data_IF_180584789026
#
_entry.id   IF_180584789026
#
_cell.length_a   1.000
_cell.length_b   1.000
_cell.length_c   1.000
_cell.angle_alpha   90.00
_cell.angle_beta   90.00
_cell.angle_gamma   90.00
#
_symmetry.space_group_name_H-M   'P 1'
#
loop_
_entity.id
_entity.type
_entity.pdbx_description
1 polymer ?
#
# COMPACT_ATOMS: atom_id res chain seq x y z
N UNK A 1 -2.50 0.03 -14.56
CA UNK A 1 -1.96 1.58 -15.34
C UNK A 1 -0.82 1.56 -16.53
N UNK A 2 0.59 1.23 -15.93
CA UNK A 2 1.57 1.49 -16.46
C UNK A 2 1.36 0.65 -18.04
N UNK A 3 0.78 -0.32 -18.39
CA UNK A 3 0.26 -1.34 -19.60
C UNK A 3 -0.24 -0.20 -20.52
N UNK A 4 -1.34 0.12 -19.80
CA UNK A 4 -2.43 1.12 -20.38
C UNK A 4 -2.01 2.53 -20.75
N UNK A 5 -0.94 3.12 -20.15
CA UNK A 5 -0.60 4.19 -20.74
C UNK A 5 0.43 3.98 -21.67
N UNK A 6 0.94 3.17 -21.86
CA UNK A 6 2.06 2.61 -22.62
C UNK A 6 1.34 1.83 -23.88
N UNK A 7 0.07 1.89 -24.20
CA UNK A 7 -1.02 1.82 -25.15
C UNK A 7 -1.02 0.07 -25.39
N UNK A 8 0.05 -0.84 -24.10
CA UNK A 8 -0.39 -2.28 -24.54
C UNK A 8 -1.59 -2.88 -23.49
N UNK A 9 -2.97 -2.81 -24.12
CA UNK A 9 -3.92 -2.63 -23.81
C UNK A 9 -4.28 -4.66 -23.57
N UNK A 10 -3.52 -5.10 -24.60
CA UNK A 10 -3.64 -6.44 -24.65
C UNK A 10 -2.75 -6.98 -23.35
N UNK A 11 -1.50 -7.05 -23.03
CA UNK A 11 -0.65 -7.33 -22.29
C UNK A 11 -1.52 -6.46 -20.74
N UNK A 12 -2.23 -5.28 -21.00
CA UNK A 12 -3.11 -5.55 -19.58
C UNK A 12 -4.22 -6.33 -19.10
N UNK A 13 -4.86 -6.91 -20.35
CA UNK A 13 -5.72 -7.61 -20.11
C UNK A 13 -5.36 -8.87 -19.79
N UNK A 14 -4.38 -9.48 -20.28
CA UNK A 14 -3.54 -11.10 -20.07
C UNK A 14 -2.84 -11.03 -18.15
N UNK A 15 -2.77 -9.71 -18.25
CA UNK A 15 -2.46 -9.64 -16.91
C UNK A 15 -3.76 -9.76 -15.33
N UNK A 16 -4.66 -8.69 -16.39
CA UNK A 16 -5.58 -8.96 -14.98
C UNK A 16 -6.51 -10.66 -15.09
N UNK A 17 -6.43 -11.23 -16.38
CA UNK A 17 -6.75 -12.25 -16.70
C UNK A 17 -6.30 -13.42 -15.79
N UNK A 18 -5.14 -13.12 -15.34
CA UNK A 18 -3.92 -13.95 -14.66
C UNK A 18 -4.15 -13.65 -13.39
N UNK A 19 -4.22 -12.51 -13.01
CA UNK A 19 -4.69 -12.18 -12.05
C UNK A 19 -6.17 -12.56 -10.77
N UNK A 20 -7.14 -12.40 -11.86
CA UNK A 20 -7.58 -13.21 -11.84
C UNK A 20 -8.09 -14.84 -11.36
N UNK A 21 -7.12 -15.13 -12.14
CA UNK A 21 -6.81 -17.19 -12.24
C UNK A 21 -6.10 -17.41 -10.87
N UNK A 22 -5.19 -16.25 -10.44
CA UNK A 22 -4.66 -16.58 -9.06
C UNK A 22 -5.35 -16.33 -7.86
N UNK A 23 -6.15 -15.46 -7.79
CA UNK A 23 -6.72 -15.25 -6.66
C UNK A 23 -8.29 -15.50 -6.70
N UNK A 24 -8.98 -16.23 -8.05
CA UNK A 24 -10.40 -16.93 -8.07
C UNK A 24 -11.05 -15.67 -8.44
N UNK A 25 -12.34 -16.22 -8.96
CA UNK A 25 -13.40 -15.73 -9.67
C UNK A 25 -14.22 -15.24 -8.76
N UNK A 26 -13.89 -13.66 -8.74
CA UNK A 26 -14.91 -12.86 -7.53
C UNK A 26 -14.56 -12.42 -6.27
N UNK A 27 -12.92 -12.50 -7.02
CA UNK A 27 -11.76 -12.17 -5.75
C UNK A 27 -10.82 -11.34 -6.15
N UNK A 28 -10.78 -10.94 -7.54
CA UNK A 28 -10.42 -10.08 -8.01
C UNK A 28 -11.12 -9.09 -8.55
N UNK A 29 -10.76 -7.71 -8.61
CA UNK A 29 -11.46 -6.23 -9.24
C UNK A 29 -11.11 -5.45 -10.18
N UNK A 30 -11.42 -4.49 -11.39
CA UNK A 30 -10.45 -3.47 -12.19
C UNK A 30 -11.33 -1.91 -11.09
N UNK A 31 -10.02 -2.15 -10.24
CA UNK A 31 -10.18 -0.64 -9.67
C UNK A 31 -10.25 0.68 -10.69
N UNK A 32 -11.31 1.38 -10.27
CA UNK A 32 -11.18 2.61 -10.78
C UNK A 32 -11.18 4.06 -10.11
N UNK A 33 -10.20 5.01 -10.23
CA UNK A 33 -10.28 6.54 -9.27
C UNK A 33 -10.02 7.60 -10.21
N UNK A 34 -10.79 8.36 -9.71
CA UNK A 34 -10.98 9.65 -10.54
C UNK A 34 -10.70 11.05 -9.39
N UNK A 35 -9.31 11.31 -9.49
CA UNK A 35 -9.22 12.77 -8.75
C UNK A 35 -8.87 13.77 -9.73
N UNK A 36 -9.49 14.03 -10.99
CA UNK A 36 -8.87 14.51 -11.68
C UNK A 36 -7.81 15.05 -12.44
N UNK A 37 -7.15 13.48 -12.82
CA UNK A 37 -5.46 13.40 -13.36
C UNK A 37 -5.86 12.92 -14.91
N UNK A 38 -5.12 13.61 -15.79
CA UNK A 38 -5.45 13.38 -17.34
C UNK A 38 -5.44 11.57 -17.05
N UNK A 39 -3.93 10.97 -16.83
CA UNK A 39 -3.69 9.30 -16.69
C UNK A 39 -4.96 8.65 -16.19
N UNK A 40 -5.09 8.99 -15.18
CA UNK A 40 -6.43 8.11 -14.14
C UNK A 40 -7.67 7.84 -15.49
N UNK A 41 -8.13 9.34 -16.56
CA UNK A 41 -9.12 8.91 -17.16
C UNK A 41 -8.47 8.09 -18.09
N UNK A 42 -7.33 7.77 -18.43
CA UNK A 42 -7.28 7.13 -20.07
C UNK A 42 -7.22 6.08 -19.56
N UNK A 43 -6.85 5.60 -17.97
CA UNK A 43 -6.16 4.32 -17.50
C UNK A 43 -8.18 3.88 -17.51
N UNK A 44 -8.74 4.43 -16.51
CA UNK A 44 -9.98 4.17 -17.00
C UNK A 44 -10.74 3.41 -18.24
N UNK A 45 -10.64 4.45 -18.84
CA UNK A 45 -11.40 3.90 -20.21
C UNK A 45 -10.74 2.43 -21.14
N UNK A 46 -9.34 2.10 -20.21
CA UNK A 46 -8.51 1.24 -20.80
C UNK A 46 -9.49 0.07 -19.87
N UNK A 47 -9.48 0.41 -18.88
CA UNK A 47 -10.02 -0.61 -17.66
C UNK A 47 -11.44 -1.12 -18.51
N UNK A 48 -12.30 -0.10 -18.34
CA UNK A 48 -13.51 -0.48 -18.84
C UNK A 48 -13.57 -1.26 -19.73
N UNK A 49 -12.86 -1.02 -20.96
CA UNK A 49 -12.72 -1.77 -21.55
C UNK A 49 -12.32 -3.31 -21.54
N UNK A 50 -11.54 -3.89 -20.60
CA UNK A 50 -10.79 -4.99 -20.02
C UNK A 50 -11.86 -5.63 -19.51
N UNK A 51 -12.84 -4.83 -18.60
CA UNK A 51 -14.22 -5.35 -17.81
C UNK A 51 -15.24 -5.75 -18.85
N UNK A 52 -15.21 -5.44 -20.13
CA UNK A 52 -16.04 -5.22 -20.86
C UNK A 52 -15.74 -6.68 -21.52
N UNK A 53 -14.53 -6.88 -21.88
CA UNK A 53 -13.83 -8.03 -22.90
C UNK A 53 -13.93 -9.37 -21.83
N UNK A 54 -13.89 -9.28 -20.38
CA UNK A 54 -13.49 -10.21 -19.61
C UNK A 54 -14.76 -10.48 -18.59
N UNK A 55 -15.40 -9.79 -18.10
CA UNK A 55 -16.32 -9.86 -17.28
C UNK A 55 -15.83 -9.66 -15.65
N UNK A 56 -14.45 -9.10 -15.26
CA UNK A 56 -13.77 -8.78 -14.12
C UNK A 56 -14.28 -7.99 -13.92
N UNK A 57 -15.06 -8.09 -12.47
CA UNK A 57 -15.95 -6.73 -11.87
C UNK A 57 -14.74 -5.20 -11.59
N UNK A 58 -15.61 -4.50 -11.53
CA UNK A 58 -15.60 -3.13 -11.37
C UNK A 58 -15.56 -2.96 -9.44
N UNK A 59 -14.39 -2.23 -9.28
CA UNK A 59 -14.63 -1.53 -7.78
C UNK A 59 -14.40 -0.08 -7.95
N UNK A 60 -14.92 1.22 -7.24
CA UNK A 60 -14.19 2.35 -7.11
C UNK A 60 -13.43 2.66 -6.01
N UNK A 61 -12.51 3.25 -6.12
CA UNK A 61 -12.45 3.92 -4.37
C UNK A 61 -11.28 5.29 -4.81
N UNK A 62 -11.33 5.77 -3.57
CA UNK A 62 -11.20 7.14 -3.30
C UNK A 62 -9.02 7.79 -3.13
N UNK A 63 -8.54 6.97 -2.79
CA UNK A 63 -7.17 7.22 -2.47
C UNK A 63 -6.89 8.35 -1.28
N UNK A 64 -7.49 8.61 -0.22
CA UNK A 64 -7.93 9.41 0.20
C UNK A 64 -6.49 9.82 1.14
N UNK A 65 -5.93 10.93 1.10
CA UNK A 65 -4.70 11.29 2.07
C UNK A 65 -4.88 12.10 2.91
N UNK A 66 -5.96 13.03 3.06
CA UNK A 66 -6.50 14.38 4.34
C UNK A 66 -7.93 13.60 4.60
N UNK A 67 -8.51 14.55 5.81
CA UNK A 67 -9.67 14.29 5.43
C UNK A 67 -10.49 14.97 4.85
N UNK A 68 -10.50 16.38 4.67
CA UNK A 68 -11.35 17.83 4.25
C UNK A 68 -10.45 18.06 3.41
N UNK A 69 -11.34 18.75 2.23
CA UNK A 69 -10.66 19.11 0.88
C UNK A 69 -9.70 20.42 1.63
N UNK A 70 -10.60 21.66 2.64
CA UNK A 70 -9.40 22.54 2.62
C UNK A 70 -8.25 21.76 3.75
N UNK A 71 -7.76 20.24 3.89
CA UNK A 71 -6.92 19.61 4.42
C UNK A 71 -5.78 19.96 3.64
N UNK A 72 -6.14 20.24 2.34
CA UNK A 72 -4.90 19.73 1.08
C UNK A 72 -4.04 20.67 1.38
N UNK A 73 -4.09 21.69 1.60
CA UNK A 73 -2.48 22.85 2.25
C UNK A 73 -1.88 22.36 3.25
N UNK A 74 -2.48 21.87 4.52
CA UNK A 74 -1.80 20.86 4.89
C UNK A 74 -0.92 19.85 4.80
N UNK A 75 -1.77 19.23 4.31
CA UNK A 75 -0.95 17.97 3.76
C UNK A 75 0.09 18.07 2.66
N UNK A 76 -0.11 19.08 2.05
CA UNK A 76 1.13 20.11 1.04
C UNK A 76 2.60 20.22 1.82
N UNK A 77 2.45 20.46 3.40
CA UNK A 77 3.22 21.16 4.02
C UNK A 77 3.92 19.89 4.71
N UNK A 78 3.14 18.73 5.13
CA UNK A 78 3.59 17.65 5.14
C UNK A 78 4.31 17.17 3.77
N UNK A 79 3.79 17.01 2.62
CA UNK A 79 4.80 16.21 2.10
C UNK A 79 6.43 17.24 1.83
N UNK A 80 6.35 18.61 2.63
CA UNK A 80 7.65 19.19 2.53
C UNK A 80 8.22 19.02 3.37
N UNK A 81 7.63 18.32 4.70
CA UNK A 81 8.46 17.97 5.67
C UNK A 81 9.12 16.53 5.75
N UNK A 82 8.33 15.40 4.65
CA UNK A 82 8.92 14.65 4.50
C UNK A 82 9.86 14.49 3.83
N UNK A 83 9.95 15.23 2.48
CA UNK A 83 10.77 15.01 1.36
C UNK A 83 12.14 15.92 1.80
N UNK A 84 12.11 16.83 2.99
CA UNK A 84 13.06 17.48 2.96
C UNK A 84 13.18 19.37 2.22
N UNK A 85 12.03 19.37 1.66
CA UNK A 85 11.75 20.68 0.85
C UNK A 85 11.12 21.94 1.81
N UNK A 86 11.08 22.72 0.98
CA UNK A 86 9.85 24.06 1.56
C UNK A 86 8.93 23.93 0.56
N UNK A 87 7.49 24.63 0.87
CA UNK A 87 6.52 25.36 -0.05
C UNK A 87 7.12 26.30 -1.64
N UNK A 88 7.81 27.04 -0.89
CA UNK A 88 8.20 27.51 -1.94
C UNK A 88 9.61 26.75 -3.13
N UNK A 89 10.09 25.77 -3.00
CA UNK A 89 10.73 24.78 -3.96
C UNK A 89 9.94 24.62 -5.30
N UNK A 90 10.27 24.62 -6.19
CA UNK A 90 9.69 24.88 -7.80
C UNK A 90 9.93 22.95 -7.94
N UNK A 91 10.75 22.36 -7.65
CA UNK A 91 10.75 20.74 -8.16
C UNK A 91 11.07 19.90 -6.28
N UNK A 92 9.50 19.82 -6.28
CA UNK A 92 8.85 19.12 -4.90
C UNK A 92 7.77 18.01 -5.43
N UNK A 93 7.74 17.27 -4.61
CA UNK A 93 6.12 16.38 -4.48
C UNK A 93 4.92 17.23 -4.43
N UNK A 94 4.30 17.01 -5.02
CA UNK A 94 2.62 17.66 -4.74
C UNK A 94 1.27 16.34 -5.32
N UNK A 95 0.88 16.29 -4.54
CA UNK A 95 -0.27 15.97 -5.12
C UNK A 95 -1.32 16.90 -5.63
N UNK A 96 -1.84 16.80 -7.30
CA UNK A 96 -2.66 17.86 -7.88
C UNK A 96 -3.23 17.03 -8.82
N UNK A 97 -4.92 17.27 -9.35
CA UNK A 97 -5.67 18.51 -8.48
C UNK A 97 -5.77 17.76 -6.81
N UNK A 98 -5.98 18.89 -5.97
CA UNK A 98 -6.41 18.47 -4.65
C UNK A 98 -7.60 18.18 -4.61
N UNK A 99 -7.53 16.48 -5.17
CA UNK A 99 -9.01 15.80 -4.68
C UNK A 99 -8.95 14.37 -3.79
N UNK A 100 -8.07 14.83 -2.77
CA UNK A 100 -7.38 13.08 -2.28
C UNK A 100 -8.20 13.48 -1.02
N UNK A 101 -9.08 13.96 -0.63
CA UNK A 101 -10.13 14.32 0.52
C UNK A 101 -10.89 12.52 1.21
N UNK A 102 -11.47 11.94 1.69
CA UNK A 102 -12.64 11.79 2.29
C UNK A 102 -13.66 12.00 1.61
N UNK A 103 -13.71 11.49 0.73
CA UNK A 103 -15.49 12.21 -0.20
C UNK A 103 -16.74 11.05 0.62
N UNK A 104 -17.57 12.01 0.32
CA UNK A 104 -18.95 11.58 1.13
C UNK A 104 -19.50 9.98 0.26
N UNK A 105 -20.80 9.20 0.48
CA UNK A 105 -21.12 8.17 -0.17
C UNK A 105 -21.52 8.90 -1.47
N UNK A 106 -22.39 10.12 -1.61
CA UNK A 106 -22.94 10.84 -2.41
C UNK A 106 -22.15 11.20 -3.42
N UNK A 107 -20.96 11.80 -2.86
CA UNK A 107 -20.02 12.24 -3.86
C UNK A 107 -19.45 11.30 -4.32
N UNK A 108 -19.02 9.90 -4.10
CA UNK A 108 -18.31 9.08 -4.75
C UNK A 108 -20.08 8.93 -6.00
N UNK A 109 -21.12 8.42 -5.21
CA UNK A 109 -21.81 7.75 -6.11
C UNK A 109 -22.08 8.91 -7.72
N UNK A 110 -21.92 10.13 -7.29
CA UNK A 110 -22.31 11.12 -8.36
C UNK A 110 -20.76 11.05 -9.07
N UNK A 111 -19.34 10.90 -9.07
CA UNK A 111 -18.45 10.94 -10.02
C UNK A 111 -18.33 9.54 -10.37
N UNK A 112 -19.27 8.41 -9.79
CA UNK A 112 -19.06 7.29 -10.95
C UNK A 112 -20.37 6.71 -10.99
N UNK A 113 -21.61 7.68 -11.20
CA UNK A 113 -22.57 7.46 -11.34
C UNK A 113 -22.99 6.66 -12.99
N UNK A 114 -22.35 6.63 -13.64
CA UNK A 114 -22.09 6.05 -14.91
C UNK A 114 -21.79 4.35 -14.80
N UNK A 115 -21.34 4.03 -13.36
CA UNK A 115 -20.92 2.74 -13.12
C UNK A 115 -21.56 2.67 -11.68
N UNK A 116 -22.56 2.18 -11.41
CA UNK A 116 -23.35 1.71 -9.98
C UNK A 116 -22.78 1.11 -9.44
N UNK A 117 -22.08 0.15 -10.20
CA UNK A 117 -22.17 -1.42 -9.65
C UNK A 117 -20.65 -1.52 -8.99
N UNK A 118 -19.61 -0.73 -9.54
CA UNK A 118 -18.48 -0.54 -8.73
C UNK A 118 -18.63 0.49 -7.37
N UNK A 119 -19.62 1.01 -7.45
CA UNK A 119 -19.84 1.62 -6.00
C UNK A 119 -19.95 0.32 -5.20
N UNK A 120 -21.19 -0.19 -5.67
CA UNK A 120 -22.05 -1.21 -4.75
C UNK A 120 -20.76 -2.49 -4.31
N UNK A 121 -20.05 -2.42 -5.24
CA UNK A 121 -19.11 -3.50 -5.09
C UNK A 121 -17.83 -3.05 -3.65
N UNK A 122 -17.84 -2.17 -3.36
CA UNK A 122 -17.49 -1.33 -1.88
C UNK A 122 -18.04 -2.33 -1.02
N UNK A 123 -19.22 -2.16 -0.95
CA UNK A 123 -20.17 -2.32 0.31
C UNK A 123 -19.70 -4.27 0.60
N UNK A 124 -20.35 -4.76 -1.12
CA UNK A 124 -19.82 -6.15 -1.09
C UNK A 124 -18.64 -7.46 -0.69
N UNK A 125 -17.79 -6.05 -0.98
CA UNK A 125 -16.32 -6.25 -0.57
C UNK A 125 -16.16 -6.29 1.26
N UNK A 126 -16.45 -5.19 1.78
CA UNK A 126 -16.99 -4.78 2.78
C UNK A 126 -17.45 -6.13 3.82
N UNK A 127 -18.57 -6.34 2.94
CA UNK A 127 -19.76 -7.54 3.91
C UNK A 127 -18.65 -9.00 3.83
N UNK A 128 -18.00 -9.39 2.65
CA UNK A 128 -17.04 -10.36 3.01
C UNK A 128 -16.27 -10.46 3.84
N UNK A 129 -15.44 -8.95 4.26
CA UNK A 129 -14.72 -9.27 5.20
C UNK A 129 -15.03 -9.26 7.03
N UNK A 130 -14.72 -10.77 7.02
CA UNK A 130 -14.89 -11.11 8.62
C UNK A 130 -13.62 -11.32 9.12
N UNK A 131 -13.44 -10.23 10.15
CA UNK A 131 -11.61 -10.13 11.15
C UNK A 131 -12.10 -9.59 12.42
N UNK A 132 -11.60 -10.22 13.27
CA UNK A 132 -11.01 -10.48 14.62
C UNK A 132 -9.87 -9.95 14.87
N UNK A 133 -9.82 -9.04 15.80
CA UNK A 133 -8.25 -8.49 16.45
C UNK A 133 -8.55 -9.44 17.86
N UNK A 134 -7.70 -10.34 17.99
CA UNK A 134 -7.67 -10.64 19.62
C UNK A 134 -6.28 -10.00 20.47
N UNK A 135 -6.51 -8.76 20.98
CA UNK A 135 -5.73 -8.02 21.73
C UNK A 135 -4.91 -8.37 22.95
N UNK A 136 -3.70 -8.13 23.20
CA UNK A 136 -3.39 -8.23 24.19
C UNK A 136 -2.43 -9.88 23.79
N UNK A 137 -2.07 -10.34 22.92
CA UNK A 137 -1.76 -11.65 22.32
C UNK A 137 -0.83 -11.31 21.62
N UNK A 138 0.59 -11.32 21.95
CA UNK A 138 1.49 -11.47 21.24
C UNK A 138 2.01 -12.80 20.07
N UNK A 139 2.06 -12.27 18.95
CA UNK A 139 2.78 -13.25 18.28
C UNK A 139 4.34 -12.99 17.75
N UNK A 140 5.28 -13.54 18.35
CA UNK A 140 6.49 -12.94 19.11
C UNK A 140 7.08 -14.02 17.74
N UNK A 141 8.25 -14.31 16.33
CA UNK A 141 8.58 -15.20 15.52
C UNK A 141 9.45 -16.09 16.54
N UNK A 142 9.39 -17.66 16.22
CA UNK A 142 10.35 -18.76 16.95
C UNK A 142 11.06 -18.82 16.52
N UNK A 143 12.52 -18.14 16.71
CA UNK A 143 13.78 -18.95 16.07
C UNK A 143 13.97 -20.18 16.76
N UNK A 144 14.53 -21.02 15.36
CA UNK A 144 14.88 -22.22 15.71
C UNK A 144 16.38 -22.80 16.25
N UNK A 145 16.38 -22.64 17.84
CA UNK A 145 17.72 -23.07 18.16
C UNK A 145 18.31 -24.24 18.15
N UNK A 146 19.78 -24.23 18.22
CA UNK A 146 20.52 -25.28 18.27
C UNK A 146 20.01 -26.24 19.56
N UNK A 147 20.35 -27.35 19.16
CA UNK A 147 20.32 -28.35 20.64
C UNK A 147 21.45 -27.79 21.88
N UNK A 148 20.64 -27.74 23.11
CA UNK A 148 21.55 -27.25 24.23
C UNK A 148 21.47 -26.14 24.37
N UNK A 149 21.10 -24.76 23.83
CA UNK A 149 21.00 -23.32 23.94
C UNK A 149 19.13 -22.88 23.96
N UNK A 150 19.15 -22.20 25.02
CA UNK A 150 18.13 -20.77 25.19
C UNK A 150 17.96 -19.84 24.03
N UNK A 151 17.48 -18.71 23.94
CA UNK A 151 17.07 -17.49 23.37
C UNK A 151 18.11 -16.86 23.78
N UNK A 152 18.53 -16.48 25.35
CA UNK A 152 19.81 -15.51 25.99
C UNK A 152 20.99 -16.00 25.57
N UNK A 153 20.81 -17.68 25.97
CA UNK A 153 22.48 -18.22 26.09
C UNK A 153 22.59 -17.95 24.34
N UNK A 154 21.97 -18.75 23.27
CA UNK A 154 22.33 -17.95 22.17
C UNK A 154 22.56 -17.50 21.14
N UNK A 155 21.88 -16.02 21.43
CA UNK A 155 21.92 -14.70 21.37
C UNK A 155 23.53 -14.00 21.77
N UNK A 156 23.91 -14.49 23.18
CA UNK A 156 25.23 -14.40 23.86
C UNK A 156 26.23 -14.85 23.53
N UNK A 157 26.42 -16.06 22.83
CA UNK A 157 27.60 -16.69 21.89
C UNK A 157 27.30 -15.92 20.43
N UNK A 158 25.94 -15.92 19.88
CA UNK A 158 26.62 -14.86 18.73
C UNK A 158 27.10 -13.56 18.54
N UNK A 159 26.50 -13.01 19.97
CA UNK A 159 27.40 -11.33 19.86
C UNK A 159 28.77 -11.46 20.34
N UNK A 160 29.52 -12.81 21.19
CA UNK A 160 30.65 -12.68 21.31
C UNK A 160 31.15 -13.14 19.93
N UNK A 161 30.94 -14.26 19.35
CA UNK A 161 31.54 -14.67 18.25
C UNK A 161 31.56 -12.94 17.02
N UNK A 162 30.79 -12.28 16.98
CA UNK A 162 30.13 -10.85 16.35
C UNK A 162 31.34 -9.96 16.15
N UNK A 163 31.56 -9.91 18.15
CA UNK A 163 32.67 -9.09 18.52
C UNK A 163 33.96 -9.63 18.66
N UNK A 164 34.75 -10.86 18.77
CA UNK A 164 35.83 -11.49 18.48
C UNK A 164 35.92 -11.22 16.70
N UNK A 165 35.04 -11.32 15.75
CA UNK A 165 35.07 -11.31 14.41
C UNK A 165 34.85 -9.52 14.26
N UNK A 166 34.32 -8.64 14.65
CA UNK A 166 34.73 -7.45 14.13
C UNK A 166 36.06 -6.53 14.90
N UNK A 167 35.72 -6.87 16.20
CA UNK A 167 36.62 -5.76 16.75
C UNK A 167 38.13 -6.53 17.46
N UNK A 168 38.26 -7.94 17.18
CA UNK A 168 39.46 -8.53 17.34
C UNK A 168 39.59 -8.76 19.10
N UNK A 169 41.09 -8.49 20.07
CA UNK A 169 41.63 -8.24 21.01
C UNK A 169 42.09 -7.06 21.39
N UNK A 170 41.71 -7.09 22.49
CA UNK A 170 41.91 -5.40 23.05
C UNK A 170 40.87 -4.20 23.79
N UNK A 171 40.20 -4.96 23.11
CA UNK A 171 38.58 -3.69 23.09
C UNK A 171 37.85 -3.94 24.04
N UNK A 172 38.39 -3.82 25.65
CA UNK A 172 37.28 -4.40 26.90
C UNK A 172 36.54 -3.56 27.00
N UNK A 173 36.35 -2.10 26.60
CA UNK A 173 35.64 -0.91 27.12
C UNK A 173 34.61 -1.61 26.23
N UNK A 174 34.70 -1.93 25.02
CA UNK A 174 33.38 -1.99 24.11
C UNK A 174 32.96 -3.87 24.26
N UNK A 175 33.48 -4.64 25.27
CA UNK A 175 32.99 -5.60 25.81
C UNK A 175 31.85 -5.32 26.95
N UNK A 176 32.33 -3.94 27.60
CA UNK A 176 31.73 -4.29 28.81
C UNK A 176 30.33 -3.62 28.05
N UNK A 177 29.93 -2.58 26.66
CA UNK A 177 28.63 -2.41 26.29
C UNK A 177 27.70 -3.81 25.89
N UNK A 178 28.78 -4.78 25.90
CA UNK A 178 27.55 -6.08 25.07
C UNK A 178 26.65 -7.05 26.70
N UNK A 179 27.11 -6.48 28.05
CA UNK A 179 26.47 -6.83 28.53
C UNK A 179 25.45 -5.51 29.62
N UNK A 180 25.87 -4.71 28.72
CA UNK A 180 24.37 -3.89 29.09
C UNK A 180 23.05 -3.86 28.39
#
# INVERSE_FOLDING_TARGET
PRRILAGNLKGAKEYALQMQEIFGEGNYYLELQDHGIRDQAEVNRGLLRIHQETGIPLVCTNDAHYLRKEDAESHDVLLCIQTGKTVDDENRMRYEPQNFYIRSTEEMEQLFAAYPEAVENTQRIADRCQLEFTFGKYHLPEFQLPPGYDSPTYLRKLCEEGFARCYGEGHEDYHKQLDY
#
